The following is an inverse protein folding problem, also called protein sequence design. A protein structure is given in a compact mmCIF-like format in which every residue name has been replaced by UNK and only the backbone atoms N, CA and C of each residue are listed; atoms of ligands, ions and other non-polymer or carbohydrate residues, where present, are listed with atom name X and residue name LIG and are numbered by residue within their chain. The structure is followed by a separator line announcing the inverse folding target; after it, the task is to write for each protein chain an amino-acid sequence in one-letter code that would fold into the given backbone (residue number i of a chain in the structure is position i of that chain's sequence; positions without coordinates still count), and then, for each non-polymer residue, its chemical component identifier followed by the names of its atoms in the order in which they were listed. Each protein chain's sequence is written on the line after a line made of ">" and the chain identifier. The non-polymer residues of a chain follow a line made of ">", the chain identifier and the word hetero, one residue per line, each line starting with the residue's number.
data_IF_315976769733
#
_entry.id   IF_315976769733
#
_cell.length_a   1.000
_cell.length_b   1.000
_cell.length_c   1.000
_cell.angle_alpha   90.00
_cell.angle_beta   90.00
_cell.angle_gamma   90.00
#
_symmetry.space_group_name_H-M   'P 1'
#
loop_
_entity.id
_entity.type
_entity.pdbx_description
1 polymer ?
#
# COMPACT_ATOMS: atom_id res chain seq x y z
N UNK A 1 11.53 29.70 -64.39
CA UNK A 1 10.33 29.37 -63.57
C UNK A 1 9.93 28.25 -63.45
N UNK A 2 10.00 27.60 -63.93
CA UNK A 2 9.10 25.47 -63.75
C UNK A 2 9.65 25.42 -62.46
N UNK A 3 11.28 25.57 -62.02
CA UNK A 3 11.82 25.02 -60.92
C UNK A 3 10.62 25.18 -59.51
N UNK A 4 10.92 26.88 -59.40
CA UNK A 4 10.19 27.27 -58.22
C UNK A 4 9.04 26.90 -57.78
N UNK A 5 8.43 26.73 -59.02
CA UNK A 5 6.80 26.60 -58.81
C UNK A 5 6.63 24.77 -58.53
N UNK A 6 7.43 23.61 -59.02
CA UNK A 6 7.37 22.42 -58.47
C UNK A 6 8.28 22.35 -56.99
N UNK A 7 9.09 22.94 -56.38
CA UNK A 7 9.50 23.27 -55.55
C UNK A 7 8.41 23.53 -54.55
N UNK A 8 7.30 24.89 -54.53
CA UNK A 8 6.50 25.38 -53.85
C UNK A 8 5.39 23.90 -53.39
N UNK A 9 5.13 23.57 -54.48
CA UNK A 9 4.03 22.84 -55.19
C UNK A 9 4.11 21.23 -53.79
N UNK A 10 5.37 20.76 -54.40
CA UNK A 10 6.21 19.82 -53.20
C UNK A 10 5.94 20.20 -52.22
N UNK A 11 6.61 20.91 -51.64
CA UNK A 11 6.35 21.34 -50.20
C UNK A 11 5.25 21.53 -49.86
N UNK A 12 4.00 21.98 -50.31
CA UNK A 12 2.95 22.47 -50.05
C UNK A 12 1.84 20.78 -49.89
N UNK A 13 2.87 20.05 -50.93
CA UNK A 13 1.51 18.47 -50.98
C UNK A 13 2.84 17.84 -49.62
N UNK A 14 3.69 18.13 -49.10
CA UNK A 14 4.27 17.55 -48.23
C UNK A 14 3.41 17.86 -46.73
N UNK A 15 3.31 19.33 -46.45
CA UNK A 15 2.59 19.87 -45.50
C UNK A 15 1.23 19.42 -45.51
N UNK A 16 0.65 19.23 -46.53
CA UNK A 16 -0.94 18.51 -46.56
C UNK A 16 -0.44 17.03 -46.16
N UNK A 17 0.26 16.55 -46.83
CA UNK A 17 0.01 14.59 -46.07
C UNK A 17 0.29 15.16 -45.14
N UNK A 18 1.16 15.57 -44.26
CA UNK A 18 1.87 15.54 -42.78
C UNK A 18 0.33 15.49 -42.12
N UNK A 19 -0.08 16.90 -42.56
CA UNK A 19 -1.23 17.39 -42.08
C UNK A 19 -2.76 16.18 -42.00
N UNK A 20 -2.67 15.40 -42.84
CA UNK A 20 -3.72 14.28 -42.76
C UNK A 20 -3.05 13.72 -42.15
N UNK A 21 -2.24 12.67 -42.31
CA UNK A 21 -1.16 12.04 -41.21
C UNK A 21 -1.45 12.20 -40.04
N UNK A 22 -1.28 13.40 -39.47
CA UNK A 22 -1.32 14.15 -38.13
C UNK A 22 -3.11 13.73 -37.69
N UNK A 23 -3.59 14.29 -38.71
CA UNK A 23 -5.76 14.05 -38.38
C UNK A 23 -5.93 12.66 -38.18
N UNK A 24 -5.28 11.56 -38.88
CA UNK A 24 -5.34 10.08 -38.83
C UNK A 24 -5.11 9.78 -37.63
N UNK A 25 -3.97 10.13 -37.08
CA UNK A 25 -3.33 9.71 -36.25
C UNK A 25 -4.24 10.25 -35.12
N UNK A 26 -4.47 11.09 -34.42
CA UNK A 26 -5.52 11.95 -33.92
C UNK A 26 -7.21 10.81 -34.05
N UNK A 27 -7.66 10.70 -35.05
CA UNK A 27 -8.75 9.53 -34.95
C UNK A 27 -8.42 8.49 -34.78
N UNK A 28 -7.63 7.51 -35.25
CA UNK A 28 -7.21 6.62 -34.68
C UNK A 28 -6.44 6.41 -33.01
N UNK A 29 -6.09 7.20 -32.22
CA UNK A 29 -6.04 7.34 -30.75
C UNK A 29 -7.35 7.51 -30.69
N UNK A 30 -8.19 8.67 -31.15
CA UNK A 30 -9.75 8.61 -30.26
C UNK A 30 -10.44 7.86 -30.47
N UNK A 31 -10.39 6.36 -31.61
CA UNK A 31 -11.23 5.38 -31.76
C UNK A 31 -10.51 4.45 -31.09
N UNK A 32 -8.96 4.34 -30.61
CA UNK A 32 -8.68 3.46 -29.79
C UNK A 32 -8.89 3.83 -28.30
N UNK A 33 -9.09 4.80 -28.09
CA UNK A 33 -9.57 5.05 -26.77
C UNK A 33 -11.14 4.88 -26.70
N UNK A 34 -12.04 5.02 -28.06
CA UNK A 34 -13.32 4.77 -27.34
C UNK A 34 -13.33 3.33 -27.47
N UNK A 35 -12.70 2.43 -27.97
CA UNK A 35 -12.92 1.08 -28.10
C UNK A 35 -12.15 0.62 -26.88
N UNK A 36 -11.24 0.83 -26.33
CA UNK A 36 -10.93 0.43 -25.02
C UNK A 36 -11.85 1.06 -23.40
N UNK A 37 -12.59 2.43 -23.92
CA UNK A 37 -13.71 2.53 -23.26
C UNK A 37 -15.19 1.44 -23.12
N UNK A 38 -15.31 0.71 -24.46
CA UNK A 38 -16.90 -0.17 -24.48
C UNK A 38 -16.22 -1.01 -23.74
N UNK A 39 -14.98 -1.90 -23.51
CA UNK A 39 -14.43 -3.08 -22.98
C UNK A 39 -14.06 -3.04 -21.09
N UNK A 40 -14.28 -1.92 -20.84
CA UNK A 40 -14.53 -1.39 -19.34
C UNK A 40 -14.99 -2.97 -18.61
N UNK A 41 -14.71 -4.08 -18.68
CA UNK A 41 -15.74 -5.40 -17.84
C UNK A 41 -16.01 -4.57 -16.56
N UNK A 42 -17.23 -4.30 -16.61
CA UNK A 42 -18.07 -3.97 -15.41
C UNK A 42 -17.87 -5.41 -14.66
N UNK A 43 -17.02 -5.40 -13.95
CA UNK A 43 -17.51 -6.55 -12.87
C UNK A 43 -18.55 -6.75 -12.41
N UNK A 44 -19.19 -7.63 -12.56
CA UNK A 44 -20.92 -7.65 -11.65
C UNK A 44 -20.46 -8.61 -10.53
N UNK A 45 -20.74 -8.21 -9.80
CA UNK A 45 -21.14 -8.95 -8.74
C UNK A 45 -21.83 -9.99 -8.23
N UNK A 46 -22.19 -11.36 -8.06
CA UNK A 46 -22.59 -12.11 -8.10
C UNK A 46 -23.21 -12.48 -6.34
N UNK A 47 -23.97 -13.01 -6.04
CA UNK A 47 -24.21 -12.93 -4.74
C UNK A 47 -22.90 -14.06 -4.61
N UNK A 48 -22.79 -14.03 -2.80
CA UNK A 48 -21.64 -14.85 -2.17
C UNK A 48 -20.31 -14.53 -2.58
N UNK A 49 -19.95 -13.34 -3.28
CA UNK A 49 -18.81 -12.93 -3.55
C UNK A 49 -17.81 -12.70 -2.74
N UNK A 50 -16.83 -13.47 -2.52
CA UNK A 50 -15.21 -13.03 -1.84
C UNK A 50 -14.24 -12.44 -2.33
N UNK A 51 -14.74 -11.54 -1.52
CA UNK A 51 -13.40 -10.21 -2.32
C UNK A 51 -12.14 -10.90 -2.00
N UNK A 52 -10.81 -10.81 -2.85
CA UNK A 52 -9.49 -11.21 -2.75
C UNK A 52 -8.83 -9.95 -2.43
N UNK A 53 -7.84 -10.04 -1.62
CA UNK A 53 -7.27 -8.65 -0.62
C UNK A 53 -6.00 -8.94 -1.28
N UNK A 54 -5.35 -8.89 -2.48
CA UNK A 54 -4.06 -9.52 -3.00
C UNK A 54 -3.59 -7.77 -3.68
N UNK A 55 -2.69 -7.36 -2.93
CA UNK A 55 -2.18 -6.28 -3.05
C UNK A 55 -0.54 -6.11 -3.13
N UNK A 56 -0.33 -6.34 -4.33
CA UNK A 56 1.13 -6.20 -4.47
C UNK A 56 2.28 -4.74 -4.40
N UNK A 57 1.25 -3.80 -4.33
CA UNK A 57 1.71 -2.52 -4.42
C UNK A 57 2.32 -1.99 -3.02
N UNK A 58 2.91 -0.59 -2.94
CA UNK A 58 2.84 -0.05 -1.63
C UNK A 58 1.63 0.31 -1.13
N UNK A 59 1.32 0.90 -0.03
CA UNK A 59 0.11 1.38 0.66
C UNK A 59 0.32 2.39 1.34
N UNK A 60 -0.12 3.79 0.34
CA UNK A 60 0.27 5.08 1.01
C UNK A 60 -1.09 5.31 1.67
N UNK A 61 -1.04 6.70 1.95
CA UNK A 61 -1.82 7.67 2.94
C UNK A 61 -2.85 7.98 1.45
N UNK A 62 -2.59 7.99 0.61
CA UNK A 62 -3.03 8.78 -0.85
C UNK A 62 -2.40 8.42 -2.02
N UNK A 63 -3.29 7.74 -2.92
CA UNK A 63 -2.72 7.35 -5.03
C UNK A 63 -1.70 8.72 -5.15
N UNK A 64 -0.23 8.28 -5.46
CA UNK A 64 0.19 9.23 -6.14
C UNK A 64 -0.53 9.88 -7.62
N UNK A 65 -0.76 11.07 -7.56
CA UNK A 65 -1.63 11.87 -8.84
C UNK A 65 0.00 12.25 -9.87
N UNK A 66 0.46 10.97 -9.76
CA UNK A 66 1.25 11.18 -10.82
C UNK A 66 0.62 11.99 -11.91
N UNK A 67 0.59 12.85 -13.13
CA UNK A 67 0.49 13.45 -14.44
C UNK A 67 1.16 12.85 -15.04
N UNK A 68 1.28 11.89 -15.82
CA UNK A 68 2.23 11.00 -16.43
C UNK A 68 1.33 10.70 -17.86
N UNK A 69 1.93 10.37 -18.61
CA UNK A 69 1.55 9.78 -19.82
C UNK A 69 0.84 8.34 -19.44
N UNK A 70 1.65 7.83 -18.94
CA UNK A 70 0.89 6.40 -18.41
C UNK A 70 -0.08 6.25 -17.42
N UNK A 71 -0.83 6.97 -16.68
CA UNK A 71 -1.90 7.44 -15.82
C UNK A 71 -3.03 7.62 -16.86
N UNK A 72 -2.65 8.56 -18.12
CA UNK A 72 -3.63 8.63 -19.05
C UNK A 72 -4.10 7.03 -20.11
N UNK A 73 -3.41 6.48 -20.31
CA UNK A 73 -3.41 4.96 -20.64
C UNK A 73 -4.05 3.90 -19.81
N UNK A 74 -4.41 4.39 -18.15
CA UNK A 74 -4.29 3.58 -17.16
C UNK A 74 -3.38 2.27 -16.72
N UNK A 75 -2.29 2.66 -16.83
CA UNK A 75 -1.30 1.66 -16.92
C UNK A 75 -1.20 1.61 -15.47
N UNK A 76 -1.12 0.22 -14.60
CA UNK A 76 -1.51 -0.05 -12.92
C UNK A 76 -0.80 1.25 -12.31
N UNK A 77 -1.23 1.73 -11.10
CA UNK A 77 -1.00 2.37 -10.33
C UNK A 77 0.34 2.36 -9.61
N UNK A 78 0.66 2.83 -9.28
CA UNK A 78 2.52 2.69 -8.57
C UNK A 78 2.24 2.62 -7.17
N UNK A 79 0.84 2.80 -6.63
CA UNK A 79 0.79 2.37 -5.26
C UNK A 79 -0.54 2.59 -5.06
N UNK A 80 -1.44 2.03 -3.80
CA UNK A 80 -2.69 2.06 -3.36
C UNK A 80 -2.95 3.43 -2.28
N UNK A 81 -4.17 3.80 -2.33
CA UNK A 81 -4.00 4.76 -1.02
C UNK A 81 -5.20 4.35 -0.46
N UNK A 82 -5.06 4.75 1.57
CA UNK A 82 -5.63 3.97 2.34
C UNK A 82 -7.42 4.81 2.47
N UNK A 83 -6.84 6.35 1.53
CA UNK A 83 -8.33 7.14 1.04
C UNK A 83 -9.41 6.55 0.24
N UNK A 84 -8.65 5.29 -0.78
CA UNK A 84 -9.66 4.32 -1.34
C UNK A 84 -9.93 3.21 -1.14
N UNK A 85 -8.93 2.80 -0.25
CA UNK A 85 -8.98 1.34 -0.03
C UNK A 85 -10.28 1.27 1.58
N UNK A 86 -9.95 2.14 1.96
CA UNK A 86 -10.73 2.17 3.71
C UNK A 86 -12.13 2.37 3.18
N UNK A 87 -12.60 3.46 2.20
CA UNK A 87 -14.01 3.40 1.73
C UNK A 87 -14.41 1.76 1.37
N UNK A 88 -14.00 1.28 0.32
CA UNK A 88 -13.88 0.02 -0.40
C UNK A 88 -14.53 -0.56 0.88
N UNK A 89 -13.92 -1.01 1.84
CA UNK A 89 -14.08 -1.88 2.78
C UNK A 89 -15.01 -1.51 3.47
N UNK A 90 -15.51 -0.54 4.00
CA UNK A 90 -16.49 -0.03 4.65
C UNK A 90 -18.05 -0.50 3.91
N UNK A 91 -17.88 0.11 2.53
CA UNK A 91 -18.81 -0.66 1.38
C UNK A 91 -19.09 -1.78 1.42
N UNK A 92 -17.79 -2.52 1.02
CA UNK A 92 -18.17 -4.25 1.31
C UNK A 92 -18.97 -4.70 2.24
N UNK A 93 -18.53 -4.10 3.73
CA UNK A 93 -19.10 -4.62 4.81
C UNK A 93 -20.64 -4.07 5.03
N UNK A 94 -21.21 -3.92 3.66
CA UNK A 94 -22.93 -3.12 3.45
C UNK A 94 -23.28 -3.34 2.42
N UNK A 95 -22.16 -4.03 1.38
CA UNK A 95 -22.75 -4.74 0.59
C UNK A 95 -23.49 -6.21 0.30
N UNK A 96 -24.56 -6.88 0.12
CA UNK A 96 -25.12 -7.82 0.32
C UNK A 96 -24.69 -8.80 -0.49
N UNK A 97 -24.22 -8.55 -1.92
CA UNK A 97 -23.72 -9.48 -2.63
C UNK A 97 -22.11 -10.14 -2.28
N UNK A 98 -21.18 -9.33 -1.49
CA UNK A 98 -20.12 -9.95 -0.84
C UNK A 98 -20.20 -10.46 0.67
N UNK A 99 -19.69 -11.83 0.33
CA UNK A 99 -20.06 -12.75 1.44
C UNK A 99 -18.45 -12.48 2.94
N UNK A 100 -17.41 -12.11 2.24
CA UNK A 100 -16.13 -12.00 2.94
C UNK A 100 -14.96 -11.63 2.50
N UNK A 101 -13.99 -11.29 2.65
CA UNK A 101 -12.53 -10.96 2.19
C UNK A 101 -11.74 -12.36 2.49
N UNK A 102 -11.01 -12.83 1.69
CA UNK A 102 -10.11 -13.38 1.57
C UNK A 102 -8.53 -12.92 1.37
N UNK A 103 -7.30 -12.64 2.28
CA UNK A 103 -6.57 -11.89 2.59
C UNK A 103 -5.53 -13.17 1.88
N UNK A 104 -4.84 -12.53 0.83
CA UNK A 104 -3.71 -13.60 0.31
C UNK A 104 -2.79 -12.24 -0.13
N UNK A 105 -1.37 -13.11 -0.13
CA UNK A 105 -0.18 -12.40 -0.66
C UNK A 105 -0.02 -10.61 -0.38
N UNK A 106 -0.15 -10.08 0.62
CA UNK A 106 -0.08 -9.08 1.11
C UNK A 106 1.28 -8.51 1.25
N UNK A 107 2.12 -7.80 0.40
CA UNK A 107 3.36 -7.37 0.44
C UNK A 107 3.17 -5.95 1.13
N UNK A 108 2.86 -6.11 2.33
CA UNK A 108 2.31 -4.97 3.37
C UNK A 108 3.51 -3.63 3.08
N UNK A 109 4.10 -3.18 1.76
CA UNK A 109 4.86 -2.35 1.84
C UNK A 109 4.02 -1.22 1.62
N UNK A 110 4.16 -0.49 3.78
CA UNK A 110 3.62 0.45 4.20
C UNK A 110 4.03 0.86 5.18
N UNK A 111 4.17 1.91 5.92
CA UNK A 111 4.68 2.58 6.84
C UNK A 111 3.54 1.79 8.25
N UNK A 112 4.06 1.46 9.35
CA UNK A 112 3.24 1.02 10.26
C UNK A 112 2.08 1.49 10.89
N UNK A 113 2.09 3.07 10.52
CA UNK A 113 1.01 3.62 11.12
C UNK A 113 -0.29 3.29 10.09
N UNK A 114 0.09 2.95 8.37
CA UNK A 114 -1.07 2.93 7.41
C UNK A 114 -1.97 1.24 7.55
N UNK A 115 -0.58 0.55 7.64
CA UNK A 115 -1.04 -0.96 8.50
C UNK A 115 -1.78 -1.05 9.46
N UNK A 116 -1.53 -0.22 11.03
CA UNK A 116 -2.66 -0.22 11.79
C UNK A 116 -3.97 0.18 10.94
N UNK A 117 -3.95 1.54 10.66
CA UNK A 117 -5.21 1.77 9.55
C UNK A 117 -6.89 0.95 8.90
N UNK A 118 -5.63 0.75 8.36
CA UNK A 118 -5.57 -0.62 7.62
C UNK A 118 -6.54 -1.66 8.45
N UNK A 119 -6.17 -2.35 9.16
CA UNK A 119 -6.17 -3.36 10.28
C UNK A 119 -7.58 -3.02 10.66
N UNK A 120 -7.40 -1.53 11.35
CA UNK A 120 -8.80 -0.96 11.74
C UNK A 120 -10.02 -0.87 11.42
N UNK A 121 -9.73 -0.79 9.89
CA UNK A 121 -11.17 -1.43 9.15
C UNK A 121 -11.62 -2.74 8.33
N UNK A 122 -10.30 -3.25 8.65
CA UNK A 122 -10.46 -5.29 8.25
C UNK A 122 -11.35 -5.34 9.70
N UNK A 123 -10.68 -4.75 11.22
CA UNK A 123 -11.91 -4.93 12.44
C UNK A 123 -13.45 -4.45 12.51
N UNK A 124 -13.51 -3.45 11.97
CA UNK A 124 -14.80 -2.87 11.74
C UNK A 124 -15.52 -3.54 10.48
N UNK A 125 -14.79 -3.74 9.68
CA UNK A 125 -15.39 -5.14 8.31
C UNK A 125 -16.25 -6.48 9.50
N UNK A 126 -15.38 -6.93 10.04
CA UNK A 126 -16.04 -8.37 10.55
C UNK A 126 -17.04 -7.91 11.37
N UNK A 127 -17.39 -6.88 12.04
CA UNK A 127 -19.07 -6.49 12.77
C UNK A 127 -19.95 -6.25 12.13
N UNK A 128 -19.78 -6.22 10.58
CA UNK A 128 -20.95 -6.96 9.74
C UNK A 128 -21.34 -8.28 9.70
N UNK A 129 -20.27 -9.11 10.48
CA UNK A 129 -20.27 -10.51 10.53
C UNK A 129 -20.08 -11.39 9.51
N UNK A 130 -19.47 -10.63 8.44
CA UNK A 130 -19.00 -11.43 7.26
C UNK A 130 -17.73 -11.79 7.77
N UNK A 131 -17.09 -12.99 7.23
CA UNK A 131 -15.87 -13.56 7.42
C UNK A 131 -14.52 -13.19 6.88
N UNK A 132 -13.19 -13.04 7.69
CA UNK A 132 -12.12 -12.47 6.83
C UNK A 132 -11.31 -13.95 6.84
N UNK A 133 -10.99 -14.33 5.92
CA UNK A 133 -9.90 -15.69 5.21
C UNK A 133 -8.36 -15.17 5.71
N UNK A 134 -7.57 -15.90 5.55
CA UNK A 134 -6.07 -15.52 5.05
C UNK A 134 -5.40 -16.52 4.63
N UNK A 135 -4.57 -16.67 3.65
CA UNK A 135 -3.80 -17.39 3.16
C UNK A 135 -2.41 -16.77 2.93
N UNK A 136 -1.52 -17.72 2.82
CA UNK A 136 -0.49 -17.36 2.29
C UNK A 136 1.04 -18.17 2.49
N UNK A 137 2.09 -18.44 1.53
CA UNK A 137 3.33 -18.97 1.39
C UNK A 137 4.10 -18.71 2.45
N UNK A 138 4.07 -17.41 2.84
CA UNK A 138 5.25 -16.67 4.02
C UNK A 138 4.09 -15.40 4.37
N UNK A 139 4.31 -15.52 5.43
CA UNK A 139 4.14 -14.09 6.16
C UNK A 139 5.31 -13.19 6.59
N UNK A 140 5.43 -11.97 6.34
CA UNK A 140 6.31 -11.16 6.85
C UNK A 140 5.56 -10.71 8.15
N UNK A 141 6.23 -10.51 9.13
CA UNK A 141 5.71 -10.00 10.30
C UNK A 141 4.61 -8.86 10.30
N UNK A 142 4.72 -8.03 9.24
CA UNK A 142 3.87 -6.99 9.03
C UNK A 142 2.35 -7.69 8.31
N UNK A 143 2.54 -8.29 7.13
CA UNK A 143 1.32 -9.34 6.83
C UNK A 143 0.56 -10.25 7.67
N UNK A 144 1.59 -10.57 8.78
CA UNK A 144 1.16 -11.46 9.89
C UNK A 144 0.44 -10.08 10.70
N UNK A 145 0.28 -9.39 10.54
CA UNK A 145 -0.27 -8.09 11.65
C UNK A 145 -1.48 -7.99 10.66
N UNK A 146 -1.26 -7.81 9.86
CA UNK A 146 -2.75 -7.59 8.90
C UNK A 146 -3.62 -9.37 8.42
N UNK A 147 -2.77 -10.39 8.49
CA UNK A 147 -3.57 -11.61 8.34
C UNK A 147 -4.54 -11.75 10.24
N UNK A 148 -3.42 -11.69 11.00
CA UNK A 148 -3.72 -11.51 12.38
C UNK A 148 -5.63 -11.61 12.65
N UNK A 149 -6.29 -10.36 12.17
CA UNK A 149 -7.36 -9.89 12.56
C UNK A 149 -8.46 -11.33 11.73
N UNK A 150 -8.00 -12.22 10.60
CA UNK A 150 -8.73 -13.19 10.42
C UNK A 150 -9.62 -14.01 10.80
N UNK A 151 -10.82 -15.00 10.79
CA UNK A 151 -11.35 -15.91 11.77
C UNK A 151 -10.52 -17.16 11.15
N UNK A 152 -9.75 -17.31 10.05
CA UNK A 152 -8.56 -18.09 9.74
C UNK A 152 -7.71 -17.81 8.92
N UNK A 153 -6.94 -18.06 9.64
CA UNK A 153 -5.12 -18.45 8.74
C UNK A 153 -4.61 -19.03 8.08
N UNK A 154 -4.29 -19.48 7.26
CA UNK A 154 -4.14 -20.84 6.68
C UNK A 154 -2.51 -20.35 5.82
N UNK A 155 -1.45 -21.27 6.28
CA UNK A 155 -0.19 -21.46 5.61
C UNK A 155 -0.02 -22.18 4.99
N UNK A 156 1.08 -22.21 3.90
CA UNK A 156 1.50 -23.33 3.04
C UNK A 156 2.11 -24.09 4.05
N UNK A 157 2.03 -25.55 3.91
CA UNK A 157 2.94 -26.37 4.56
C UNK A 157 4.63 -26.58 5.08
N UNK A 158 4.95 -25.72 3.71
CA UNK A 158 6.52 -25.28 3.86
C UNK A 158 6.73 -23.67 4.06
N UNK A 159 6.07 -23.28 4.48
CA UNK A 159 5.99 -21.75 4.95
C UNK A 159 6.28 -21.52 6.24
N UNK A 160 6.49 -20.43 6.27
CA UNK A 160 6.66 -19.69 7.85
C UNK A 160 5.90 -18.66 7.83
N UNK A 161 6.42 -18.22 9.43
CA UNK A 161 5.93 -16.66 9.80
C UNK A 161 6.72 -16.34 10.58
N UNK A 162 7.37 -14.67 9.64
CA UNK A 162 8.53 -14.10 10.80
C UNK A 162 7.95 -13.07 11.50
N UNK A 163 7.98 -14.02 12.63
CA UNK A 163 7.41 -13.05 14.07
C UNK A 163 8.53 -13.18 15.28
N UNK A 164 9.54 -12.07 15.44
CA UNK A 164 10.60 -12.23 15.92
C UNK A 164 10.72 -10.80 16.70
N UNK A 165 10.03 -9.57 16.83
CA UNK A 165 9.99 -8.33 17.33
C UNK A 165 10.70 -7.76 16.12
N UNK A 166 11.13 -6.54 17.16
CA UNK A 166 11.24 -4.98 16.54
C UNK A 166 13.03 -5.26 16.60
N UNK A 167 14.32 -4.35 15.88
CA UNK A 167 15.18 -3.88 15.78
C UNK A 167 15.31 -2.63 15.52
N UNK A 168 16.51 -1.39 15.79
CA UNK A 168 17.00 -0.44 14.80
C UNK A 168 18.65 -0.78 14.78
N UNK A 169 18.85 -0.44 13.77
CA UNK A 169 20.25 -0.31 13.40
C UNK A 169 20.82 0.89 12.84
N UNK A 170 21.64 1.45 13.57
CA UNK A 170 22.19 2.98 13.15
C UNK A 170 23.89 2.82 12.54
N UNK A 171 24.47 2.91 11.85
CA UNK A 171 25.33 3.16 11.13
C UNK A 171 26.38 3.89 11.71
N UNK A 172 27.40 4.16 12.28
CA UNK A 172 28.16 5.57 12.19
C UNK A 172 29.58 5.86 11.81
N UNK A 173 29.59 6.64 11.29
CA UNK A 173 30.47 7.27 9.92
C UNK A 173 31.54 8.12 10.87
N UNK A 174 31.91 8.43 11.99
CA UNK A 174 33.06 9.34 12.74
C UNK A 174 34.07 8.60 12.46
N UNK A 175 34.66 7.03 12.50
CA UNK A 175 36.19 6.64 12.07
C UNK A 175 36.35 6.99 10.65
N UNK A 176 35.18 6.50 9.98
CA UNK A 176 35.26 6.82 8.54
C UNK A 176 35.85 7.81 7.83
N UNK A 177 35.33 9.15 8.45
CA UNK A 177 34.93 10.45 8.40
C UNK A 177 36.82 10.82 8.59
N UNK A 178 37.48 10.68 9.79
CA UNK A 178 38.76 10.99 9.87
C UNK A 178 40.10 10.48 9.55
N UNK A 179 39.29 9.12 8.97
CA UNK A 179 40.56 8.17 7.92
C UNK A 179 40.27 8.67 6.91
N UNK A 180 39.16 9.24 6.13
CA UNK A 180 39.17 10.07 4.64
C UNK A 180 39.81 11.16 4.54
N UNK A 181 39.98 11.77 5.65
CA UNK A 181 40.15 13.54 5.83
C UNK A 181 38.90 14.42 5.96
N UNK A 182 37.97 13.87 6.03
CA UNK A 182 36.56 14.50 5.84
C UNK A 182 36.28 14.97 7.73
N UNK A 183 36.01 16.02 7.93
CA UNK A 183 35.70 16.77 9.08
C UNK A 183 33.99 17.13 8.98
N UNK A 184 33.21 16.62 9.56
CA UNK A 184 31.77 17.27 9.61
C UNK A 184 32.21 18.02 10.80
N UNK A 185 31.38 19.86 10.68
CA UNK A 185 30.77 20.69 11.89
C UNK A 185 29.71 20.30 11.95
N UNK A 186 29.22 20.54 13.18
CA UNK A 186 27.65 19.98 13.58
C UNK A 186 27.04 20.86 14.33
N UNK A 187 26.21 21.78 14.23
CA UNK A 187 25.90 22.66 14.81
C UNK A 187 24.27 22.49 15.63
N UNK A 188 24.27 21.99 16.96
CA UNK A 188 22.53 21.32 17.42
C UNK A 188 22.59 22.13 18.66
N UNK A 189 21.52 21.66 19.28
CA UNK A 189 20.69 22.42 20.85
C UNK A 189 19.93 21.56 21.25
N UNK A 190 20.63 20.87 22.18
CA UNK A 190 19.58 19.51 23.00
C UNK A 190 20.30 18.20 22.64
N UNK A 191 19.74 17.60 24.10
CA UNK A 191 20.19 16.18 24.17
C UNK A 191 19.46 14.92 22.73
N UNK A 192 18.61 15.43 22.64
CA UNK A 192 17.44 14.62 21.70
C UNK A 192 17.56 15.16 20.67
N UNK A 193 18.62 15.65 19.81
CA UNK A 193 18.33 16.02 18.75
C UNK A 193 19.71 14.87 17.94
N UNK A 194 19.86 13.31 17.95
CA UNK A 194 20.10 12.35 17.97
C UNK A 194 20.57 12.48 16.31
N UNK A 195 19.99 12.72 15.23
CA UNK A 195 20.01 12.69 13.91
C UNK A 195 21.70 12.83 13.19
N UNK A 196 21.94 13.96 14.07
CA UNK A 196 23.46 13.78 13.40
C UNK A 196 24.38 13.33 14.06
N UNK A 197 24.11 12.07 15.12
CA UNK A 197 24.92 11.54 16.13
C UNK A 197 26.18 10.24 15.29
N UNK A 198 25.86 10.03 14.12
CA UNK A 198 26.33 8.98 13.12
C UNK A 198 27.87 9.63 12.82
N UNK A 199 27.48 11.01 12.65
CA UNK A 199 28.82 11.93 12.10
C UNK A 199 29.39 11.97 12.76
N UNK A 200 29.06 12.44 14.52
CA UNK A 200 29.93 12.92 15.45
C UNK A 200 30.27 11.89 16.35
N UNK A 201 29.90 10.72 16.31
CA UNK A 201 30.16 9.02 17.54
C UNK A 201 30.57 8.11 16.95
N UNK A 202 31.46 7.51 17.67
CA UNK A 202 31.41 5.64 16.82
C UNK A 202 30.51 4.96 17.41
N UNK A 203 29.86 5.22 18.54
CA UNK A 203 28.29 4.67 19.14
C UNK A 203 27.57 5.69 19.55
N UNK A 204 25.94 4.80 20.00
CA UNK A 204 24.65 5.60 20.36
C UNK A 204 25.05 5.83 21.75
N UNK A 205 24.53 7.51 21.79
CA UNK A 205 24.56 8.15 23.30
C UNK A 205 23.15 7.35 23.85
N UNK A 206 23.27 7.73 25.43
CA UNK A 206 22.51 6.78 26.14
C UNK A 206 20.68 7.32 25.83
N UNK A 207 21.24 9.20 25.68
CA UNK A 207 19.64 9.77 25.61
C UNK A 207 19.26 8.80 24.21
N UNK A 208 19.96 9.07 23.23
CA UNK A 208 19.58 8.23 21.30
C UNK A 208 18.96 6.91 21.86
N UNK A 209 19.69 6.35 22.85
CA UNK A 209 18.99 4.61 23.07
C UNK A 209 18.04 4.71 23.79
N UNK A 210 17.68 5.72 24.52
CA UNK A 210 16.31 5.52 25.42
C UNK A 210 15.16 5.72 24.63
N UNK A 211 15.41 6.79 23.49
CA UNK A 211 14.44 7.29 22.55
C UNK A 211 14.37 6.55 22.09
N UNK A 212 15.12 5.84 20.97
CA UNK A 212 14.71 4.43 20.36
C UNK A 212 14.22 3.70 20.91
N UNK A 213 14.67 3.00 21.73
CA UNK A 213 14.20 1.95 22.49
C UNK A 213 12.62 2.11 23.08
N UNK A 214 12.15 3.16 23.52
CA UNK A 214 11.34 3.38 24.03
C UNK A 214 9.92 3.73 22.77
N UNK A 215 10.50 4.29 21.67
CA UNK A 215 10.05 4.09 19.63
C UNK A 215 9.29 2.85 19.60
N UNK A 216 10.40 1.95 19.25
CA UNK A 216 10.55 0.67 19.62
C UNK A 216 9.60 0.01 20.32
N UNK A 217 9.38 -0.10 21.40
CA UNK A 217 8.69 -0.59 22.62
C UNK A 217 7.38 -0.07 22.00
N UNK A 218 6.84 1.37 22.29
CA UNK A 218 5.77 1.87 22.04
C UNK A 218 4.90 0.71 20.94
N UNK A 219 5.78 0.76 19.31
CA UNK A 219 5.40 -0.08 18.53
C UNK A 219 4.84 -1.53 18.51
N UNK A 220 6.24 -2.22 19.22
CA UNK A 220 6.04 -3.60 19.31
C UNK A 220 4.64 -3.55 20.68
N UNK A 221 4.48 -3.14 21.58
CA UNK A 221 3.54 -3.14 22.42
C UNK A 221 1.80 -2.84 21.85
N UNK A 222 2.48 -2.20 20.85
CA UNK A 222 0.83 -1.68 19.98
C UNK A 222 0.83 -3.23 19.04
N UNK A 223 1.62 -3.56 18.22
CA UNK A 223 1.51 -5.37 17.88
C UNK A 223 0.69 -5.82 18.83
N UNK A 224 1.67 -6.81 19.81
CA UNK A 224 1.20 -7.17 20.38
C UNK A 224 -0.13 -7.09 20.93
N UNK A 225 -0.42 -6.39 21.62
CA UNK A 225 -2.15 -5.89 22.36
C UNK A 225 -3.09 -5.94 21.22
N UNK A 226 -2.27 -5.85 19.56
CA UNK A 226 -3.77 -6.03 18.44
C UNK A 226 -4.06 -7.19 18.31
N UNK A 227 -2.31 -8.25 17.97
CA UNK A 227 -2.46 -9.52 17.80
C UNK A 227 -3.21 -10.24 18.59
N UNK A 228 -2.81 -10.18 19.71
CA UNK A 228 -3.15 -10.50 21.07
C UNK A 228 -4.65 -11.00 20.92
N UNK A 229 -5.38 -9.87 21.12
CA UNK A 229 -6.84 -9.34 20.73
C UNK A 229 -7.41 -10.48 19.95
N UNK A 230 -7.01 -10.30 19.06
CA UNK A 230 -7.35 -11.03 17.81
C UNK A 230 -7.63 -12.01 18.24
N UNK A 231 -6.37 -13.13 18.10
CA UNK A 231 -5.55 -14.49 18.07
C UNK A 231 -6.44 -15.19 19.27
N UNK A 232 -6.60 -14.33 20.67
CA UNK A 232 -6.74 -14.66 22.21
C UNK A 232 -5.74 -15.10 22.71
N UNK A 233 -4.88 -14.74 22.18
CA UNK A 233 -3.65 -14.81 23.19
C UNK A 233 -3.07 -13.74 24.01
N UNK A 234 -2.36 -14.34 24.92
CA UNK A 234 -1.95 -12.53 25.95
C UNK A 234 -0.80 -12.43 25.46
N UNK A 235 -0.44 -10.61 25.15
CA UNK A 235 0.91 -10.40 24.42
C UNK A 235 2.14 -10.89 25.41
N UNK A 236 1.94 -11.47 26.30
CA UNK A 236 3.56 -12.15 27.23
C UNK A 236 3.62 -13.43 26.32
N UNK A 237 2.72 -14.40 26.37
CA UNK A 237 3.02 -15.67 24.99
C UNK A 237 3.50 -15.19 23.49
N UNK A 238 2.84 -13.88 23.33
CA UNK A 238 3.44 -13.77 21.85
C UNK A 238 4.56 -13.55 21.90
N UNK A 239 4.89 -12.65 23.00
CA UNK A 239 6.46 -11.75 23.31
C UNK A 239 7.60 -13.06 23.17
N UNK A 240 7.03 -14.22 24.51
CA UNK A 240 7.94 -15.62 24.23
C UNK A 240 7.32 -16.46 22.97
N UNK A 241 6.68 -16.10 21.81
CA UNK A 241 7.00 -16.83 20.80
C UNK A 241 7.48 -15.92 19.81
N UNK A 242 7.46 -14.28 20.07
CA UNK A 242 9.01 -14.18 18.87
C UNK A 242 10.41 -14.60 19.46
N UNK A 243 10.30 -14.56 20.60
CA UNK A 243 12.10 -14.44 21.30
C UNK A 243 12.31 -16.34 20.87
N UNK A 244 11.46 -17.34 20.55
CA UNK A 244 11.39 -18.54 20.54
C UNK A 244 11.24 -18.99 18.99
N UNK A 245 11.12 -18.13 17.93
CA UNK A 245 10.82 -18.19 16.43
C UNK A 245 9.60 -19.01 16.64
N UNK A 246 8.90 -19.12 17.02
CA UNK A 246 7.76 -19.57 17.26
C UNK A 246 6.83 -20.09 15.70
N UNK A 247 6.98 -18.71 14.98
CA UNK A 247 6.79 -18.47 13.36
C UNK A 247 7.70 -19.68 12.49
N UNK A 248 8.48 -20.06 12.73
CA UNK A 248 9.59 -20.35 11.82
C UNK A 248 9.75 -21.73 10.79
N UNK A 249 8.61 -22.18 11.03
CA UNK A 249 7.96 -23.53 10.28
C UNK A 249 6.51 -23.59 10.75
N UNK A 250 5.99 -23.92 9.75
CA UNK A 250 4.33 -24.54 9.33
C UNK A 250 3.62 -24.90 10.80
N UNK A 251 4.15 -25.83 11.11
CA UNK A 251 4.58 -27.15 12.40
C UNK A 251 4.44 -26.23 13.66
N UNK A 252 5.12 -24.87 13.64
CA UNK A 252 5.66 -24.45 14.85
C UNK A 252 4.55 -23.62 14.75
N UNK A 253 4.40 -22.66 13.59
CA UNK A 253 3.38 -21.63 13.85
C UNK A 253 1.59 -22.15 13.90
N UNK A 254 1.43 -23.65 13.60
CA UNK A 254 0.08 -23.99 14.03
C UNK A 254 -0.13 -24.37 16.23
N UNK A 255 1.21 -25.23 16.34
CA UNK A 255 1.56 -25.81 17.91
C UNK A 255 1.17 -24.07 18.64
N UNK A 256 2.01 -23.39 18.04
CA UNK A 256 1.67 -21.32 18.82
C UNK A 256 0.38 -20.94 18.57
N UNK A 257 -0.84 -21.93 18.21
CA UNK A 257 -1.52 -20.81 17.42
C UNK A 257 -1.44 -19.54 16.92
N UNK A 258 -0.14 -19.27 16.05
CA UNK A 258 -0.08 -18.40 15.02
C UNK A 258 -1.41 -18.19 13.77
N UNK A 259 -1.33 -19.54 13.60
CA UNK A 259 -2.10 -19.58 12.34
C UNK A 259 -2.70 -20.87 12.60
N UNK A 260 -4.03 -21.35 12.54
CA UNK A 260 -5.03 -22.31 12.00
C UNK A 260 -4.90 -23.69 11.42
N UNK A 261 -4.00 -23.31 10.56
CA UNK A 261 -3.64 -24.73 10.13
C UNK A 261 -2.61 -24.44 8.74
N UNK A 262 -2.75 -25.49 7.88
CA UNK A 262 -1.79 -25.33 6.79
C UNK A 262 -2.76 -25.93 5.58
N UNK A 263 -2.46 -25.38 4.43
CA UNK A 263 -2.89 -25.55 3.47
C UNK A 263 -1.91 -25.02 1.92
N UNK A 264 -2.59 -26.15 0.87
CA UNK A 264 -1.84 -25.20 -0.56
C UNK A 264 -2.23 -24.25 -0.73
N UNK A 265 -2.58 -23.76 -1.99
CA UNK A 265 -3.22 -22.58 -2.38
C UNK A 265 -4.34 -23.44 -3.28
N UNK A 266 -4.47 -24.63 -3.96
CA UNK A 266 -5.50 -25.32 -4.34
C UNK A 266 -6.69 -25.59 -3.33
N UNK A 267 -5.84 -26.88 -1.98
CA UNK A 267 -6.51 -27.11 -0.43
C UNK A 267 -7.18 -25.56 -0.11
N UNK A 268 -6.72 -24.35 0.02
CA UNK A 268 -7.50 -23.04 0.45
C UNK A 268 -8.70 -22.78 -0.52
N UNK A 269 -8.26 -22.70 -1.20
CA UNK A 269 -9.71 -22.24 -2.46
C UNK A 269 -10.79 -23.47 -2.46
N UNK A 270 -10.63 -24.99 -2.00
CA UNK A 270 -11.36 -26.13 -2.09
C UNK A 270 -12.10 -25.54 -0.23
N UNK A 271 -10.72 -25.08 0.37
CA UNK A 271 -12.03 -24.64 1.94
C UNK A 271 -12.44 -23.38 1.78
N UNK A 272 -12.39 -22.41 0.69
CA UNK A 272 -13.23 -20.87 0.71
C UNK A 272 -14.29 -21.58 0.30
N UNK A 273 -14.67 -21.92 -0.88
CA UNK A 273 -15.80 -22.64 -1.84
C UNK A 273 -16.21 -23.45 -0.63
N UNK A 274 -16.42 -24.33 -0.05
CA UNK A 274 -16.74 -25.27 1.20
C UNK A 274 -17.78 -24.83 1.77
N UNK A 275 -17.68 -23.14 2.30
CA UNK A 275 -18.48 -22.56 3.28
C UNK A 275 -19.53 -22.37 2.60
N UNK A 276 -20.05 -22.47 1.26
CA UNK A 276 -21.09 -21.87 0.86
C UNK A 276 -21.57 -23.70 0.02
N UNK A 277 -22.82 -23.50 -0.12
CA UNK A 277 -23.66 -24.84 -0.78
C UNK A 277 -23.51 -24.57 -2.19
N UNK A 278 -23.06 -23.15 -3.20
CA UNK A 278 -23.14 -23.42 -4.28
C UNK A 278 -21.55 -22.74 -4.34
N UNK A 279 -21.36 -22.31 -5.95
CA UNK A 279 -19.74 -22.09 -6.62
C UNK A 279 -19.78 -20.82 -5.88
N UNK A 280 -18.05 -20.69 -5.28
CA UNK A 280 -17.81 -19.37 -4.63
C UNK A 280 -17.67 -18.46 -6.00
N UNK A 281 -18.14 -17.42 -5.85
CA UNK A 281 -17.29 -16.37 -6.73
C UNK A 281 -16.50 -15.57 -6.10
N UNK A 282 -15.30 -15.12 -6.95
CA UNK A 282 -14.20 -14.37 -5.93
C UNK A 282 -13.76 -13.44 -7.40
N UNK A 283 -13.88 -12.01 -6.76
CA UNK A 283 -13.61 -10.80 -7.24
C UNK A 283 -12.34 -10.20 -6.62
N UNK A 284 -11.17 -9.73 -7.36
CA UNK A 284 -10.17 -8.58 -6.71
C UNK A 284 -10.70 -7.50 -6.08
N UNK A 285 -10.19 -7.29 -5.10
CA UNK A 285 -10.52 -6.25 -4.18
C UNK A 285 -9.60 -4.79 -5.03
N UNK A 286 -9.26 -4.98 -6.25
CA UNK A 286 -8.79 -3.44 -6.40
C UNK A 286 -9.73 -3.31 -7.63
N UNK A 287 -10.57 -4.58 -8.09
CA UNK A 287 -11.60 -4.20 -9.42
C UNK A 287 -13.02 -3.96 -8.46
N UNK A 288 -13.06 -4.22 -7.05
CA UNK A 288 -14.09 -3.62 -6.56
C UNK A 288 -13.96 -2.38 -6.62
N UNK A 289 -12.13 -1.58 -5.78
CA UNK A 289 -12.81 -0.82 -5.17
C UNK A 289 -13.23 0.37 -6.27
N UNK A 290 -13.27 -0.10 -7.33
CA UNK A 290 -13.72 0.94 -8.67
C UNK A 290 -15.21 0.72 -8.77
N UNK A 291 -16.26 -0.32 -8.71
CA UNK A 291 -17.10 -0.36 -8.12
C UNK A 291 -17.68 0.49 -6.88
N UNK A 292 -17.19 0.11 -5.77
CA UNK A 292 -16.96 0.97 -4.40
C UNK A 292 -17.40 2.82 -5.13
N UNK A 293 -16.04 2.94 -5.64
CA UNK A 293 -16.01 4.65 -6.03
C UNK A 293 -17.14 5.01 -6.81
N UNK A 294 -17.54 4.12 -7.58
CA UNK A 294 -18.86 4.83 -8.34
C UNK A 294 -19.95 5.03 -7.41
N UNK A 295 -20.01 3.82 -6.19
CA UNK A 295 -21.36 3.97 -5.57
C UNK A 295 -21.51 5.50 -4.30
N UNK A 296 -20.53 6.04 -4.45
CA UNK A 296 -20.44 7.39 -4.05
C UNK A 296 -21.77 8.45 -4.24
N UNK A 297 -22.33 8.57 -2.87
CA UNK A 297 -23.71 9.30 -2.69
C UNK A 297 -23.41 11.08 -3.09
N UNK A 298 -24.30 11.87 -3.94
CA UNK A 298 -23.73 12.56 -4.28
C UNK A 298 -24.45 13.48 -2.94
N UNK A 299 -23.55 14.00 -1.68
CA UNK A 299 -24.24 14.47 -0.78
C UNK A 299 -24.37 16.48 -1.70
N UNK A 300 -25.32 17.17 -0.58
CA UNK A 300 -25.40 18.48 -1.10
C UNK A 300 -24.49 19.46 -0.32
N UNK A 301 -23.64 19.06 0.55
CA UNK A 301 -22.18 19.39 1.10
C UNK A 301 -21.38 18.80 0.49
N UNK A 302 -19.99 19.72 0.39
CA UNK A 302 -18.87 19.25 -0.16
C UNK A 302 -18.23 19.65 0.99
N UNK A 303 -16.73 19.09 1.47
CA UNK A 303 -15.73 19.07 2.27
C UNK A 303 -14.73 18.99 1.30
N UNK A 304 -13.46 20.01 1.23
CA UNK A 304 -12.20 20.05 0.90
C UNK A 304 -11.46 19.52 1.84
N UNK A 305 -10.41 19.18 0.94
CA UNK A 305 -9.38 18.08 1.74
C UNK A 305 -8.11 18.62 1.53
N UNK A 306 -7.05 19.47 1.93
CA UNK A 306 -6.12 19.68 1.36
C UNK A 306 -4.60 18.73 1.93
N UNK A 307 -3.94 17.76 0.93
CA UNK A 307 -3.14 17.39 1.45
C UNK A 307 -1.58 17.88 0.96
N UNK A 308 -1.11 17.98 1.96
CA UNK A 308 0.58 18.58 1.79
C UNK A 308 1.48 17.21 2.09
N UNK A 309 1.79 17.52 1.26
CA UNK A 309 3.28 16.05 1.04
C UNK A 309 4.27 16.29 0.28
N UNK A 310 5.36 16.10 0.65
CA UNK A 310 6.37 16.16 0.09
C UNK A 310 7.72 16.61 1.50
N UNK A 311 9.07 16.97 0.78
CA UNK A 311 10.04 17.28 1.58
C UNK A 311 10.01 18.69 1.81
N UNK A 312 9.98 19.51 3.31
CA UNK A 312 10.07 20.81 4.02
C UNK A 312 11.59 21.11 3.08
N UNK A 313 11.49 21.86 2.24
CA UNK A 313 13.04 22.54 1.88
C UNK A 313 13.36 24.14 2.14
N UNK A 314 14.33 24.58 2.43
CA UNK A 314 14.71 25.97 2.62
C UNK A 314 14.79 26.63 0.78
N UNK A 315 13.87 27.66 0.58
CA UNK A 315 14.39 28.16 -0.19
C UNK A 315 13.01 28.24 -1.40
N UNK A 316 13.24 28.51 -2.58
CA UNK A 316 12.11 28.49 -3.64
C UNK A 316 12.53 26.98 -4.29
N UNK A 317 11.43 26.25 -4.00
CA UNK A 317 11.32 24.60 -5.04
C UNK A 317 11.93 24.84 -6.81
N UNK A 318 12.72 23.81 -7.01
CA UNK A 318 12.74 24.13 -8.51
C UNK A 318 12.00 23.29 -9.16
N UNK A 319 12.02 23.66 -10.33
CA UNK A 319 10.65 23.78 -11.43
C UNK A 319 9.81 22.62 -11.49
N UNK A 320 9.63 22.26 -10.32
CA UNK A 320 8.93 20.86 -10.11
C UNK A 320 7.46 21.43 -9.64
N UNK A 321 6.37 21.22 -10.71
CA UNK A 321 5.11 21.94 -10.85
C UNK A 321 4.16 21.68 -9.74
N UNK A 322 4.19 21.79 -8.57
CA UNK A 322 3.35 22.62 -7.66
C UNK A 322 3.74 23.43 -6.95
N UNK A 323 3.40 25.06 -7.47
CA UNK A 323 3.67 26.40 -7.11
C UNK A 323 2.36 26.45 -5.87
N UNK A 324 2.37 25.85 -4.36
CA UNK A 324 1.88 25.96 -3.92
C UNK A 324 2.46 27.36 -2.56
N UNK A 325 3.21 28.07 -3.31
CA UNK A 325 3.83 28.84 -1.92
C UNK A 325 2.61 30.60 -2.49
N UNK A 326 2.20 30.16 -3.99
CA UNK A 326 1.59 31.52 -4.58
C UNK A 326 0.36 31.51 -3.16
N UNK A 327 -0.70 30.88 -2.88
CA UNK A 327 -1.75 30.49 -1.96
C UNK A 327 -1.61 31.28 -1.23
N UNK A 328 -0.09 31.27 -0.48
CA UNK A 328 -0.05 32.02 1.14
C UNK A 328 0.19 33.70 1.16
N UNK A 329 0.89 33.86 -0.27
CA UNK A 329 1.54 35.01 -0.23
C UNK A 329 -0.24 36.34 -0.23
N UNK A 330 -1.45 35.76 -1.12
CA UNK A 330 -2.47 36.32 -1.43
C UNK A 330 -3.09 37.13 -0.07
N UNK A 331 -3.04 36.60 0.73
CA UNK A 331 -4.02 36.81 1.96
C UNK A 331 -3.19 38.26 2.80
N UNK A 332 -3.35 39.30 2.14
CA UNK A 332 -2.98 40.44 2.72
C UNK A 332 -3.94 41.60 2.41
#
# INVERSE_FOLDING_TARGET
>A
MSFFKNLISSAIGTFIALGLLFVFMLVFLAGSVALMDEDGDTVELEENTVLVFDMGLPIQDREPQSFSFASALEIDPEAYGLNTIIPAIENAAKDDLVAGISIQNISAMGGISNMHTLRKALVAFKESGKFIYAYGDYYSQSDYYLASVADSIFLHPEGSVDFRGLSAEILYYKSAQEKSGINMEVIRSGKYKSAVEPFLNDYMSEENRTQIQSYIDDIWDTLLGNIATSRGLSEKVLDTHADNLAGSNAQKAISSSLVDGTATRRSYKEKLASRFDDEVETTNFVDYMSIASRKKGKGSNRIAVLYAQGEIIYGEGGSCLLYTSDAADETE
#
